data_IF_329743239805
#
_entry.id   IF_329743239805
#
_cell.length_a   1.000
_cell.length_b   1.000
_cell.length_c   1.000
_cell.angle_alpha   90.00
_cell.angle_beta   90.00
_cell.angle_gamma   90.00
#
_symmetry.space_group_name_H-M   'P 1'
#
loop_
_entity.id
_entity.type
_entity.pdbx_description
1 polymer ?
#
# COMPACT_ATOMS: atom_id res chain seq x y z
N UNK A 1 15.63 -1.79 -24.99
CA UNK A 1 14.96 -1.30 -25.81
C UNK A 1 13.67 -2.22 -25.17
N UNK A 2 12.89 -0.91 -24.34
CA UNK A 2 11.09 -1.69 -24.32
C UNK A 2 10.57 -1.72 -25.24
N UNK A 3 9.53 -3.22 -25.48
CA UNK A 3 9.02 -3.50 -26.36
C UNK A 3 7.78 -3.19 -25.98
N UNK A 4 7.27 -3.87 -24.98
CA UNK A 4 5.47 -3.70 -24.24
C UNK A 4 6.01 -3.28 -22.81
N UNK A 5 5.04 -2.65 -22.22
CA UNK A 5 4.56 -2.45 -20.93
C UNK A 5 2.96 -3.35 -20.73
N UNK A 6 3.14 -4.16 -19.82
CA UNK A 6 1.90 -5.52 -19.73
C UNK A 6 1.83 -5.67 -18.15
N UNK A 7 0.38 -5.44 -17.98
CA UNK A 7 -0.06 -5.75 -16.57
C UNK A 7 -0.33 -7.18 -16.64
N UNK A 8 0.18 -8.03 -15.25
CA UNK A 8 -0.13 -9.42 -15.27
C UNK A 8 -1.60 -9.60 -14.12
N UNK A 9 -1.82 -9.00 -13.07
CA UNK A 9 -2.73 -8.76 -12.27
C UNK A 9 -3.96 -7.56 -12.12
N UNK A 10 -3.76 -6.28 -13.31
CA UNK A 10 -3.92 -5.48 -13.07
C UNK A 10 -5.62 -5.51 -14.47
N UNK A 11 -6.12 -4.36 -14.46
CA UNK A 11 -7.40 -4.53 -15.02
C UNK A 11 -7.20 -4.35 -16.28
N UNK A 12 -6.04 -3.13 -17.10
CA UNK A 12 -5.79 -3.31 -18.23
C UNK A 12 -4.24 -2.85 -18.46
N UNK A 13 -3.37 -3.07 -19.22
CA UNK A 13 -2.00 -2.79 -19.87
C UNK A 13 -1.87 -0.88 -19.68
N UNK A 14 -2.67 -0.31 -19.32
CA UNK A 14 -2.94 1.20 -19.20
C UNK A 14 -3.58 1.44 -17.68
N UNK A 15 -3.79 0.83 -17.15
CA UNK A 15 -4.63 1.01 -15.94
C UNK A 15 -3.32 1.38 -14.74
N UNK A 16 -3.89 1.30 -13.09
CA UNK A 16 -3.26 1.70 -12.51
C UNK A 16 -3.47 0.41 -11.31
N UNK A 17 -2.95 -0.79 -11.89
CA UNK A 17 -3.06 -1.61 -10.24
C UNK A 17 -2.57 -1.36 -9.20
N UNK A 18 -3.40 -1.48 -8.28
CA UNK A 18 -3.23 -1.04 -6.43
C UNK A 18 -1.82 -1.30 -6.01
N UNK A 19 -2.16 -3.02 -6.31
CA UNK A 19 -0.81 -3.33 -5.32
C UNK A 19 0.29 -3.94 -6.34
N UNK A 20 0.34 -3.50 -7.36
CA UNK A 20 1.53 -3.38 -8.13
C UNK A 20 2.23 -1.89 -7.86
N UNK A 21 1.17 -0.81 -8.01
CA UNK A 21 1.80 0.44 -7.18
C UNK A 21 2.40 0.05 -5.57
N UNK A 22 1.57 0.02 -4.97
CA UNK A 22 2.02 -0.39 -3.77
C UNK A 22 3.27 -1.49 -3.31
N UNK A 23 3.63 -2.39 -4.30
CA UNK A 23 4.78 -2.98 -4.18
C UNK A 23 6.18 -2.28 -4.88
N UNK A 24 5.93 -1.48 -6.09
CA UNK A 24 7.10 -0.55 -6.50
C UNK A 24 7.27 0.82 -5.08
N UNK A 25 6.20 0.79 -4.31
CA UNK A 25 6.61 2.41 -3.65
C UNK A 25 7.12 1.48 -2.16
N UNK A 26 6.83 0.22 -1.86
CA UNK A 26 7.76 -0.67 -0.79
C UNK A 26 8.90 -0.76 -1.42
N UNK A 27 9.49 -1.89 -2.60
CA UNK A 27 10.20 -1.83 -3.37
C UNK A 27 11.64 -0.84 -4.07
N UNK A 28 10.50 0.07 -3.84
CA UNK A 28 12.31 1.10 -4.01
C UNK A 28 12.45 2.21 -3.09
N UNK A 29 11.61 1.76 -1.81
CA UNK A 29 11.79 2.42 -0.70
C UNK A 29 13.15 1.52 0.21
N UNK A 30 12.74 0.05 -0.31
CA UNK A 30 14.22 -0.71 -0.11
C UNK A 30 15.28 0.08 -0.29
N UNK A 31 15.07 -0.32 -2.11
CA UNK A 31 16.11 -0.11 -2.51
C UNK A 31 17.27 1.34 -2.46
N UNK A 32 16.19 2.23 -1.94
CA UNK A 32 16.72 3.14 -1.57
C UNK A 32 17.40 3.20 -0.31
N UNK A 33 17.06 2.87 0.84
CA UNK A 33 17.46 2.23 1.55
C UNK A 33 18.74 1.40 2.17
N UNK A 34 18.91 0.46 1.11
CA UNK A 34 20.18 -0.58 0.47
C UNK A 34 21.49 0.46 -0.03
N UNK A 35 20.89 1.20 -1.21
CA UNK A 35 21.78 1.81 -2.37
C UNK A 35 22.08 3.18 -1.77
N UNK A 36 21.17 3.93 -1.39
CA UNK A 36 21.07 5.33 -0.87
C UNK A 36 21.31 6.33 -1.89
N UNK A 37 21.04 5.65 -3.39
CA UNK A 37 21.00 6.44 -4.42
C UNK A 37 19.58 7.44 -4.93
N UNK A 38 20.21 8.60 -4.62
CA UNK A 38 18.92 9.67 -4.63
C UNK A 38 17.88 9.29 -5.76
N UNK A 39 18.16 8.55 -7.21
CA UNK A 39 17.46 7.99 -7.92
C UNK A 39 16.29 7.64 -7.91
N UNK A 40 16.39 7.04 -6.82
CA UNK A 40 15.24 6.04 -6.11
C UNK A 40 14.27 6.41 -5.44
N UNK A 41 14.99 7.35 -4.45
CA UNK A 41 14.17 8.46 -3.51
C UNK A 41 12.92 9.38 -4.22
N UNK A 42 13.78 9.83 -5.28
CA UNK A 42 12.97 10.40 -6.41
C UNK A 42 11.88 9.80 -6.93
N UNK A 43 12.21 8.87 -7.41
CA UNK A 43 11.30 8.17 -8.52
C UNK A 43 10.63 7.69 -7.10
N UNK A 44 10.53 7.00 -6.19
CA UNK A 44 9.35 6.34 -5.15
C UNK A 44 8.85 7.93 -4.33
N UNK A 45 8.89 9.32 -4.35
CA UNK A 45 8.26 10.29 -4.32
C UNK A 45 7.43 10.24 -5.13
N UNK A 46 7.36 10.34 -6.34
CA UNK A 46 6.48 10.32 -7.85
C UNK A 46 5.60 9.61 -7.64
N UNK A 47 5.76 8.19 -7.62
CA UNK A 47 4.77 6.98 -7.70
C UNK A 47 3.89 6.94 -6.25
N UNK A 48 4.43 7.23 -4.90
CA UNK A 48 3.74 7.51 -3.68
C UNK A 48 2.85 8.56 -4.00
N UNK A 49 3.23 10.04 -4.01
CA UNK A 49 2.14 11.05 -4.61
C UNK A 49 1.34 10.91 -5.77
N UNK A 50 1.71 10.63 -6.93
CA UNK A 50 0.34 9.86 -7.76
C UNK A 50 -0.70 8.67 -7.47
N UNK A 51 0.07 7.70 -6.40
CA UNK A 51 -0.80 6.59 -5.56
C UNK A 51 -1.79 7.42 -4.51
N UNK A 52 -1.26 8.63 -3.48
CA UNK A 52 -2.29 9.16 -2.67
C UNK A 52 -3.13 9.78 -2.75
N UNK A 53 -2.71 10.88 -4.77
CA UNK A 53 -3.79 11.90 -4.96
C UNK A 53 -5.15 10.94 -5.96
N UNK A 54 -5.15 9.80 -5.94
CA UNK A 54 -5.79 8.64 -6.43
C UNK A 54 -6.52 7.92 -5.12
N UNK A 55 -6.33 7.95 -4.23
CA UNK A 55 -6.88 7.32 -3.09
C UNK A 55 -8.36 7.73 -3.30
N UNK A 56 -9.29 6.74 -2.88
CA UNK A 56 -10.83 6.91 -2.01
C UNK A 56 -10.48 7.77 -0.63
N UNK A 57 -11.57 8.55 -0.41
CA UNK A 57 -11.74 8.70 1.05
C UNK A 57 -11.49 8.21 2.24
N UNK A 58 -11.82 6.67 2.26
CA UNK A 58 -11.15 5.88 3.08
C UNK A 58 -10.23 5.58 3.20
N UNK A 59 -9.39 5.78 2.28
CA UNK A 59 -7.86 5.64 1.88
C UNK A 59 -7.33 3.99 1.72
N UNK A 60 -8.05 3.38 1.39
CA UNK A 60 -8.05 1.73 1.06
C UNK A 60 -8.26 1.54 -0.26
N UNK A 61 -7.47 1.77 -1.23
CA UNK A 61 -7.63 1.64 -2.74
C UNK A 61 -8.68 0.88 -3.17
N UNK A 62 -9.36 0.71 -4.16
CA UNK A 62 -10.11 -0.25 -5.19
C UNK A 62 -8.80 -1.11 -5.63
N UNK A 63 -9.09 -2.61 -6.38
CA UNK A 63 -8.35 -3.32 -7.02
C UNK A 63 -7.03 -3.08 -7.87
N UNK A 64 -7.62 -2.00 -8.46
CA UNK A 64 -7.21 -1.26 -9.77
C UNK A 64 -7.59 0.13 -9.75
N UNK A 65 -7.10 1.42 -9.63
CA UNK A 65 -7.60 2.66 -9.87
C UNK A 65 -8.27 2.96 -11.16
N UNK A 66 -8.75 2.50 -11.62
CA UNK A 66 -9.72 2.42 -12.86
C UNK A 66 -10.56 1.06 -13.16
N UNK A 67 -10.70 0.36 -11.71
CA UNK A 67 -11.42 -0.93 -11.94
C UNK A 67 -13.08 -0.43 -12.45
N UNK A 68 -13.53 -1.31 -13.09
CA UNK A 68 -15.32 -1.21 -13.61
C UNK A 68 -15.96 -1.71 -12.43
N UNK A 69 -16.99 -0.57 -12.44
CA UNK A 69 -17.66 -0.44 -11.18
C UNK A 69 -17.38 0.46 -10.09
N UNK A 70 -16.51 1.30 -9.81
CA UNK A 70 -16.03 2.13 -8.91
C UNK A 70 -17.71 3.19 -8.68
N UNK A 71 -17.96 3.49 -7.63
CA UNK A 71 -17.66 3.28 -6.43
C UNK A 71 -17.50 1.58 -5.96
N UNK A 72 -18.40 1.08 -6.27
CA UNK A 72 -18.79 -0.75 -6.11
C UNK A 72 -17.92 -1.44 -6.04
N UNK A 73 -16.49 -1.10 -6.75
CA UNK A 73 -15.27 -2.37 -7.14
C UNK A 73 -14.88 -2.99 -5.87
N UNK A 74 -14.67 -3.97 -6.02
CA UNK A 74 -13.61 -4.40 -4.41
C UNK A 74 -12.33 -3.75 -4.22
N UNK A 75 -12.31 -3.49 -2.95
CA UNK A 75 -11.00 -3.31 -2.65
C UNK A 75 -9.88 -3.99 -2.15
N UNK A 76 -9.06 -3.48 -2.13
CA UNK A 76 -7.49 -4.27 -1.98
C UNK A 76 -6.95 -3.86 -0.77
N UNK A 77 -7.35 -4.62 0.84
CA UNK A 77 -6.55 -3.91 2.13
C UNK A 77 -4.91 -4.38 1.72
N UNK A 78 -5.19 -5.24 1.20
CA UNK A 78 -3.38 -5.62 0.89
C UNK A 78 -2.69 -4.42 0.36
N UNK A 79 -2.99 -4.11 -0.67
CA UNK A 79 -2.05 -2.69 -1.33
C UNK A 79 -2.22 -1.42 -0.10
N UNK A 80 -2.97 -1.29 0.45
CA UNK A 80 -3.24 -0.24 2.05
C UNK A 80 -2.27 -0.65 2.85
N UNK A 81 -2.37 -1.76 3.41
CA UNK A 81 -1.04 -2.03 4.51
C UNK A 81 0.21 -2.23 3.77
N UNK A 82 0.87 -2.24 2.54
CA UNK A 82 1.97 -2.29 1.93
C UNK A 82 2.35 -1.33 1.92
N UNK A 83 1.57 -0.13 1.57
CA UNK A 83 1.71 1.18 1.39
C UNK A 83 1.86 2.05 2.74
N UNK A 84 1.15 1.28 3.51
CA UNK A 84 1.44 1.81 5.45
C UNK A 84 2.76 1.76 5.71
N UNK A 85 2.98 0.61 5.41
CA UNK A 85 4.14 0.03 5.71
C UNK A 85 5.22 0.75 5.25
N UNK A 86 5.35 1.10 3.60
CA UNK A 86 6.53 1.68 2.81
C UNK A 86 6.85 3.50 3.94
N UNK A 87 5.45 3.95 3.28
CA UNK A 87 5.33 5.40 3.64
C UNK A 87 5.70 5.91 5.54
N UNK A 88 5.45 5.04 6.56
CA UNK A 88 6.28 5.07 7.47
C UNK A 88 7.74 4.67 7.92
N UNK A 89 8.21 4.11 6.47
CA UNK A 89 9.94 4.12 6.36
C UNK A 89 10.15 5.34 5.35
N UNK A 90 9.50 5.40 4.23
CA UNK A 90 9.75 6.65 3.69
C UNK A 90 10.16 7.62 4.21
N UNK A 91 9.26 7.76 5.03
CA UNK A 91 8.98 9.43 5.58
C UNK A 91 9.96 10.05 6.40
N UNK A 92 11.13 8.81 7.19
CA UNK A 92 12.08 9.23 7.86
C UNK A 92 13.46 9.32 6.49
N UNK A 93 13.65 9.25 5.71
CA UNK A 93 14.38 9.87 4.49
C UNK A 93 14.01 11.10 4.14
N UNK A 94 12.86 11.62 4.79
CA UNK A 94 12.52 12.69 3.60
C UNK A 94 12.55 14.04 4.58
N UNK A 95 12.78 15.65 3.80
CA UNK A 95 12.87 17.03 4.95
C UNK A 95 11.06 16.65 5.47
N UNK A 96 11.29 17.04 6.94
CA UNK A 96 10.05 17.02 7.56
C UNK A 96 8.32 17.63 7.35
N UNK A 97 8.62 18.40 6.05
CA UNK A 97 7.02 18.77 5.52
C UNK A 97 6.35 17.48 4.76
N UNK A 98 7.16 17.06 3.62
CA UNK A 98 6.83 15.42 2.70
C UNK A 98 6.77 14.30 4.00
N UNK A 99 8.15 14.11 4.58
CA UNK A 99 8.34 13.25 5.26
C UNK A 99 6.55 13.08 6.64
N UNK A 100 6.17 14.07 6.93
CA UNK A 100 5.39 14.56 7.88
C UNK A 100 3.71 14.01 7.06
N UNK A 101 4.06 14.63 5.58
CA UNK A 101 2.68 14.07 4.86
C UNK A 101 2.69 12.56 4.28
N UNK A 102 3.93 11.78 4.21
CA UNK A 102 3.31 10.78 4.20
C UNK A 102 3.39 9.98 5.29
N UNK A 103 4.02 10.23 6.65
CA UNK A 103 3.62 9.45 7.64
C UNK A 103 1.93 10.04 8.30
N UNK A 104 1.30 10.77 8.29
CA UNK A 104 0.05 11.17 8.30
C UNK A 104 -0.88 10.27 7.51
N UNK A 105 -0.19 10.39 6.09
CA UNK A 105 -0.96 9.10 5.16
C UNK A 105 -1.05 7.77 5.91
N UNK A 106 0.23 7.36 5.82
CA UNK A 106 0.23 6.35 6.66
C UNK A 106 -0.64 5.37 7.72
N UNK A 107 -1.02 6.24 8.56
CA UNK A 107 -1.72 7.09 9.76
C UNK A 107 -3.15 6.39 9.60
N UNK A 108 -3.87 7.66 8.61
CA UNK A 108 -5.09 7.83 7.61
C UNK A 108 -5.52 6.03 7.43
N UNK A 109 -4.26 5.58 6.34
CA UNK A 109 -4.60 3.89 5.97
C UNK A 109 -4.67 2.96 7.33
N UNK A 110 -4.03 2.65 8.41
CA UNK A 110 -3.82 2.33 9.22
C UNK A 110 -5.54 2.07 10.00
N UNK A 111 -5.75 3.33 9.88
CA UNK A 111 -7.31 3.87 10.83
C UNK A 111 -8.01 3.01 10.01
N UNK A 112 -8.14 3.63 8.53
CA UNK A 112 -9.16 2.42 7.95
C UNK A 112 -9.46 1.30 8.31
N UNK A 113 -7.82 0.40 7.72
CA UNK A 113 -7.86 -1.24 8.36
C UNK A 113 -7.98 -1.30 9.52
N UNK A 114 -7.60 -0.32 10.64
CA UNK A 114 -8.23 -0.96 11.52
C UNK A 114 -9.89 -0.98 12.44
N UNK A 115 -10.69 -0.53 11.33
CA UNK A 115 -11.74 -0.30 11.08
C UNK A 115 -12.29 -1.18 11.43
N UNK A 116 -14.12 -1.67 11.72
CA UNK A 116 -14.90 -2.86 11.53
C UNK A 116 -15.14 -3.41 9.87
N UNK A 117 -15.00 -2.05 8.80
CA UNK A 117 -14.93 -2.45 7.88
C UNK A 117 -14.30 -3.68 7.47
N UNK A 118 -12.88 -3.45 7.93
CA UNK A 118 -11.73 -4.46 7.13
C UNK A 118 -11.52 -4.93 7.79
N UNK A 119 -11.89 -5.39 9.35
CA UNK A 119 -11.22 -6.37 10.70
C UNK A 119 -12.14 -7.29 10.18
N UNK A 120 -11.19 -8.51 10.63
CA UNK A 120 -11.94 -10.23 10.41
C UNK A 120 -12.61 -9.92 12.13
N UNK A 121 -12.18 -9.37 12.49
CA UNK A 121 -12.25 -9.92 14.48
C UNK A 121 -12.18 -11.56 14.50
N UNK A 122 -13.68 -12.42 14.89
CA UNK A 122 -13.91 -13.63 14.91
C UNK A 122 -14.49 -14.28 13.68
N UNK A 123 -14.37 -13.87 12.57
CA UNK A 123 -15.23 -14.30 11.28
C UNK A 123 -14.17 -15.55 10.86
N UNK A 124 -12.72 -15.12 10.57
CA UNK A 124 -11.92 -15.51 10.03
C UNK A 124 -10.73 -15.47 10.80
N UNK A 125 -9.65 -16.47 10.52
CA UNK A 125 -8.36 -16.53 11.44
C UNK A 125 -7.33 -16.01 10.79
N UNK A 126 -7.48 -14.34 10.21
CA UNK A 126 -6.58 -13.27 9.26
C UNK A 126 -6.91 -11.82 10.08
N UNK A 127 -6.17 -11.14 10.45
CA UNK A 127 -6.66 -10.03 10.87
C UNK A 127 -7.47 -8.89 9.52
N UNK A 128 -7.21 -8.48 8.43
CA UNK A 128 -7.84 -7.95 7.70
C UNK A 128 -8.87 -8.81 6.19
N UNK A 129 -9.70 -8.17 6.19
CA UNK A 129 -10.98 -8.87 4.86
C UNK A 129 -10.55 -7.75 3.56
N UNK A 130 -11.08 -7.73 2.23
CA UNK A 130 -11.42 -7.36 1.31
C UNK A 130 -10.00 -6.62 1.10
N UNK A 131 -9.67 -7.63 0.52
CA UNK A 131 -8.09 -7.83 -0.62
C UNK A 131 -8.58 -8.65 -2.20
N UNK A 132 -8.29 -8.23 -3.00
CA UNK A 132 -8.04 -9.16 -4.16
C UNK A 132 -6.67 -9.54 -4.85
N UNK A 133 -6.59 -10.85 -4.74
CA UNK A 133 -5.27 -11.55 -5.05
C UNK A 133 -5.29 -11.89 -6.77
N UNK A 134 -5.88 -11.98 -7.52
CA UNK A 134 -5.70 -12.05 -8.76
C UNK A 134 -6.96 -11.77 -9.65
N UNK A 135 -7.94 -11.03 -10.34
CA UNK A 135 -8.51 -10.50 -10.43
C UNK A 135 -8.80 -10.95 -12.33
N UNK A 136 -7.86 -10.96 -12.64
CA UNK A 136 -7.95 -11.88 -14.24
C UNK A 136 -8.13 -13.33 -14.05
N UNK A 137 -8.04 -13.59 -13.01
CA UNK A 137 -8.05 -15.60 -13.05
C UNK A 137 -9.08 -15.81 -12.02
N UNK A 138 -9.78 -14.59 -11.92
CA UNK A 138 -11.37 -14.72 -10.80
C UNK A 138 -11.00 -15.34 -9.23
N UNK A 139 -9.42 -15.53 -9.42
CA UNK A 139 -9.21 -15.84 -7.99
C UNK A 139 -9.23 -15.04 -6.60
N UNK A 140 -9.26 -15.66 -5.17
CA UNK A 140 -9.06 -14.55 -4.20
C UNK A 140 -9.55 -13.02 -3.84
N UNK A 141 -10.99 -12.74 -4.89
CA UNK A 141 -11.60 -11.39 -4.96
C UNK A 141 -12.37 -11.28 -3.67
N UNK A 142 -11.83 -10.24 -3.33
CA UNK A 142 -12.95 -10.01 -1.83
C UNK A 142 -12.35 -10.92 -0.82
N UNK A 143 -11.16 -11.47 -0.54
CA UNK A 143 -10.88 -12.37 0.64
C UNK A 143 -9.72 -11.68 1.06
N UNK A 144 -9.37 -12.29 2.45
CA UNK A 144 -8.33 -12.10 2.89
C UNK A 144 -7.35 -13.06 3.16
N UNK A 145 -5.81 -12.20 2.95
CA UNK A 145 -4.57 -12.61 2.47
C UNK A 145 -3.65 -12.26 3.29
N UNK A 146 -2.69 -13.52 3.48
CA UNK A 146 -1.79 -13.46 4.26
C UNK A 146 -0.59 -12.59 4.38
N UNK A 147 -0.18 -11.94 3.10
CA UNK A 147 0.62 -10.91 3.17
C UNK A 147 -0.01 -9.41 3.32
N UNK A 148 -1.66 -9.55 3.37
CA UNK A 148 -2.21 -8.22 3.70
C UNK A 148 -1.66 -8.31 5.31
N UNK A 149 -2.22 -9.45 5.85
CA UNK A 149 -1.48 -9.60 7.38
C UNK A 149 -0.57 -9.30 7.93
N UNK A 150 0.35 -9.46 6.93
CA UNK A 150 2.00 -9.43 7.23
C UNK A 150 2.34 -8.08 7.18
N UNK A 151 1.95 -7.21 6.56
CA UNK A 151 2.38 -5.51 6.14
C UNK A 151 1.48 -4.98 7.15
N UNK A 152 0.62 -5.21 6.97
CA UNK A 152 -0.54 -4.50 8.44
C UNK A 152 -0.07 -4.55 9.55
N UNK A 153 0.90 -5.85 10.45
CA UNK A 153 1.46 -6.11 11.43
C UNK A 153 2.88 -5.20 11.33
N UNK A 154 3.51 -5.46 10.02
CA UNK A 154 4.66 -4.95 9.95
C UNK A 154 4.48 -2.89 9.96
N UNK A 155 3.63 -2.64 9.50
CA UNK A 155 3.12 -0.98 9.26
C UNK A 155 2.72 -0.58 10.98
N UNK A 156 1.80 -1.74 11.70
CA UNK A 156 1.63 -1.28 13.15
C UNK A 156 3.05 -0.74 14.05
N UNK A 157 3.74 -2.64 14.18
CA UNK A 157 5.01 -2.31 14.47
C UNK A 157 6.05 -1.15 14.27
N UNK A 158 6.29 -0.80 12.96
CA UNK A 158 6.89 0.80 12.54
C UNK A 158 6.43 1.57 12.94
N UNK A 159 4.65 2.08 13.37
CA UNK A 159 4.29 3.46 13.42
C UNK A 159 4.81 3.45 15.11
N UNK A 160 4.28 2.10 15.74
CA UNK A 160 4.91 2.00 17.57
C UNK A 160 6.23 2.40 17.55
N UNK A 161 7.34 2.30 16.79
CA UNK A 161 8.58 2.23 17.26
C UNK A 161 8.77 3.90 16.64
N UNK A 162 8.22 4.62 15.42
CA UNK A 162 7.97 5.92 15.26
C UNK A 162 7.28 6.90 16.60
N UNK A 163 6.78 6.24 17.22
CA UNK A 163 5.93 6.81 18.31
C UNK A 163 6.62 6.39 19.85
N UNK A 164 7.69 5.41 19.84
CA UNK A 164 8.73 5.42 20.81
C UNK A 164 9.59 6.19 20.86
N UNK A 165 9.95 6.75 19.45
CA UNK A 165 11.33 7.53 19.22
C UNK A 165 12.41 6.80 18.91
N UNK A 166 12.36 5.23 18.44
CA UNK A 166 12.58 4.44 17.55
C UNK A 166 13.28 4.44 16.59
N UNK A 167 14.23 4.09 15.27
CA UNK A 167 14.25 4.02 14.20
C UNK A 167 13.32 3.44 13.97
N UNK A 168 12.65 3.16 12.99
CA UNK A 168 11.41 2.59 11.88
C UNK A 168 12.12 0.83 11.65
N UNK A 169 13.06 0.40 11.58
CA UNK A 169 13.76 -0.76 11.14
C UNK A 169 13.94 -1.46 12.78
N UNK A 170 13.80 -2.57 13.06
CA UNK A 170 14.17 -3.30 13.93
C UNK A 170 15.64 -3.37 14.07
#
# INVERSE_FOLDING_TARGET
NLIKGVTHQGYADSTMWARGQAWAIYGYTVVYRETKDPKYLDFVQKVTDVYLERLPEDKVPYWDFSAPGIPDAPRDASAAAVVASALLELSTYLPNGTGKRYKDAAIEMLASLNSDSYQSGKSKPSFLLHSVGHWPAHSEIDASIIYADYYYIEALLRLKRLQEGHGVLG
#
